data_IF_495550237990
#
_entry.id   IF_495550237990
#
_cell.length_a   1.000
_cell.length_b   1.000
_cell.length_c   1.000
_cell.angle_alpha   90.00
_cell.angle_beta   90.00
_cell.angle_gamma   90.00
#
_symmetry.space_group_name_H-M   'P 1'
#
loop_
_entity.id
_entity.type
_entity.pdbx_description
1 polymer ?
#
# COMPACT_ATOMS: atom_id res chain seq x y z
N UNK A 1 -18.98 26.99 9.02
CA UNK A 1 -18.16 26.89 8.54
C UNK A 1 -17.77 25.24 7.93
N UNK A 2 -17.42 25.17 6.63
CA UNK A 2 -17.38 23.87 6.02
C UNK A 2 -16.44 23.20 6.65
N UNK A 3 -16.46 22.10 7.14
CA UNK A 3 -15.53 21.20 8.12
C UNK A 3 -14.76 20.33 6.40
N UNK A 4 -13.57 20.93 6.96
CA UNK A 4 -12.70 20.36 6.11
C UNK A 4 -11.75 19.36 6.67
N UNK A 5 -11.13 18.28 6.11
CA UNK A 5 -10.38 16.92 6.30
C UNK A 5 -9.42 17.28 5.52
N UNK A 6 -7.79 17.08 5.71
CA UNK A 6 -6.41 17.36 5.46
C UNK A 6 -6.57 15.79 5.43
N UNK A 7 -5.77 15.28 3.58
CA UNK A 7 -5.44 13.95 3.39
C UNK A 7 -4.13 14.07 3.45
N UNK A 8 -3.39 12.34 4.55
CA UNK A 8 -2.05 12.34 3.96
C UNK A 8 -1.97 11.39 3.97
N UNK A 9 -0.61 10.55 3.25
CA UNK A 9 0.12 9.75 3.25
C UNK A 9 0.94 9.86 4.35
N UNK A 10 1.17 8.45 5.17
CA UNK A 10 1.93 8.38 6.44
C UNK A 10 3.33 6.73 6.08
N UNK A 11 4.06 7.37 5.72
CA UNK A 11 5.16 6.09 5.92
C UNK A 11 5.76 5.91 7.68
N UNK A 12 5.47 4.74 8.15
CA UNK A 12 5.76 4.54 9.33
C UNK A 12 7.51 4.25 9.63
N UNK A 13 8.06 3.93 11.10
CA UNK A 13 9.11 3.32 11.01
C UNK A 13 9.45 2.22 10.44
N UNK A 14 10.41 1.68 9.75
CA UNK A 14 11.02 1.00 9.52
C UNK A 14 10.92 -0.16 10.40
N UNK A 15 10.24 -1.66 10.38
CA UNK A 15 10.40 -2.79 11.23
C UNK A 15 10.92 -3.88 10.91
N UNK A 16 12.63 -4.17 10.71
CA UNK A 16 13.10 -5.24 10.51
C UNK A 16 13.30 -4.93 8.97
N UNK A 17 13.01 -6.38 7.72
CA UNK A 17 13.24 -6.08 6.45
C UNK A 17 11.72 -6.27 5.90
N UNK A 18 10.54 -5.71 6.47
CA UNK A 18 9.61 -6.34 6.31
C UNK A 18 9.33 -4.15 5.35
N UNK A 19 8.47 -4.37 4.09
CA UNK A 19 8.23 -3.34 3.20
C UNK A 19 7.62 -2.34 3.91
N UNK A 20 8.45 -1.09 3.96
CA UNK A 20 7.62 0.34 4.83
C UNK A 20 5.96 0.36 4.51
N UNK A 21 5.82 0.34 5.77
CA UNK A 21 4.52 0.52 6.30
C UNK A 21 3.65 2.11 6.19
N UNK A 22 2.72 1.70 4.89
CA UNK A 22 1.95 2.84 4.49
C UNK A 22 0.69 3.12 5.08
N UNK A 23 0.10 4.47 5.41
CA UNK A 23 -1.29 4.29 6.04
C UNK A 23 -1.81 5.15 5.66
N UNK A 24 -3.04 5.66 5.20
CA UNK A 24 -3.75 6.78 5.04
C UNK A 24 -4.17 7.91 6.28
N UNK A 25 -4.02 8.72 6.21
CA UNK A 25 -4.09 9.85 7.26
C UNK A 25 -5.61 10.87 7.29
N UNK A 26 -6.53 10.86 7.57
CA UNK A 26 -7.88 11.84 7.84
C UNK A 26 -7.49 12.41 8.89
N UNK A 27 -7.66 13.72 8.67
CA UNK A 27 -7.50 14.64 9.69
C UNK A 27 -8.00 16.28 9.91
N UNK A 28 -8.93 16.33 10.81
CA UNK A 28 -9.86 18.01 10.57
C UNK A 28 -8.82 18.94 10.44
N UNK A 29 -8.58 19.96 9.91
CA UNK A 29 -8.23 20.98 9.78
C UNK A 29 -8.05 21.44 11.00
N UNK A 30 -6.37 21.66 11.75
CA UNK A 30 -5.87 22.44 12.85
C UNK A 30 -6.12 21.23 14.28
N UNK A 31 -6.81 19.82 13.34
CA UNK A 31 -6.52 18.95 14.86
C UNK A 31 -5.28 18.06 14.78
N UNK A 32 -4.86 17.96 16.05
CA UNK A 32 -3.73 17.43 15.97
C UNK A 32 -4.21 15.44 16.19
N UNK A 33 -5.60 15.40 15.92
CA UNK A 33 -5.76 13.48 16.02
C UNK A 33 -6.50 13.42 15.10
N UNK A 34 -6.22 11.71 14.28
CA UNK A 34 -6.71 12.03 12.75
C UNK A 34 -7.54 10.44 12.80
N UNK A 35 -7.94 9.79 11.86
CA UNK A 35 -8.32 8.76 11.41
C UNK A 35 -6.94 7.75 10.53
N UNK A 36 -6.50 7.12 11.19
CA UNK A 36 -5.56 5.60 10.27
C UNK A 36 -6.57 5.09 9.33
N UNK A 37 -6.29 4.51 8.62
CA UNK A 37 -6.40 3.46 7.23
C UNK A 37 -5.45 2.90 6.65
N UNK A 38 -5.43 1.76 7.16
CA UNK A 38 -4.28 0.40 6.83
C UNK A 38 -4.23 -1.00 6.96
N UNK A 39 -3.82 -1.08 6.06
CA UNK A 39 -3.74 -3.21 6.58
C UNK A 39 -2.61 -3.65 7.52
N UNK A 40 -2.78 -4.16 7.76
CA UNK A 40 -1.80 -4.94 8.85
C UNK A 40 -2.02 -7.15 8.52
N UNK A 41 -0.63 -7.33 9.16
CA UNK A 41 -0.61 -8.33 8.65
C UNK A 41 0.26 -9.33 8.12
N UNK A 42 -0.10 -10.16 7.06
CA UNK A 42 0.95 -10.66 5.85
C UNK A 42 1.65 -11.87 5.83
N UNK A 43 2.28 -12.35 5.03
CA UNK A 43 3.41 -13.15 4.94
C UNK A 43 4.39 -13.10 5.97
N UNK A 44 4.90 -12.29 5.61
CA UNK A 44 5.78 -11.96 6.85
C UNK A 44 5.78 -11.76 7.76
N UNK A 45 4.48 -11.97 8.73
CA UNK A 45 3.97 -11.50 10.31
C UNK A 45 3.07 -12.85 10.16
N UNK A 46 3.10 -14.15 9.66
CA UNK A 46 2.69 -15.17 10.06
C UNK A 46 0.71 -14.95 10.47
N UNK A 47 0.25 -14.03 9.32
CA UNK A 47 -1.05 -13.80 9.99
C UNK A 47 -1.68 -12.96 8.81
N UNK A 48 -2.88 -13.48 8.77
CA UNK A 48 -3.80 -12.28 7.22
C UNK A 48 -3.78 -11.18 7.45
N UNK A 49 -4.06 -10.64 5.88
CA UNK A 49 -3.85 -9.52 5.95
C UNK A 49 -5.54 -8.60 6.10
N UNK A 50 -5.38 -7.84 7.61
CA UNK A 50 -6.23 -7.45 8.32
C UNK A 50 -6.68 -5.86 7.93
N UNK A 51 -7.35 -5.12 7.15
CA UNK A 51 -8.06 -3.62 7.26
C UNK A 51 -8.28 -3.74 8.88
N UNK A 52 -7.42 -2.24 8.77
CA UNK A 52 -7.62 -1.25 10.28
C UNK A 52 -8.49 -0.21 9.57
N UNK A 53 -8.82 0.50 11.09
CA UNK A 53 -9.53 1.69 11.05
C UNK A 53 -9.13 2.76 12.23
N UNK A 54 -8.82 3.58 12.41
CA UNK A 54 -8.21 3.62 13.83
C UNK A 54 -8.35 5.05 14.06
N UNK A 55 -9.52 5.64 14.88
CA UNK A 55 -9.75 7.05 14.92
C UNK A 55 -9.22 7.57 16.10
N UNK A 56 -8.91 9.14 16.61
CA UNK A 56 -8.43 9.32 17.85
C UNK A 56 -6.90 8.89 17.53
N UNK A 57 -6.29 9.07 16.54
CA UNK A 57 -4.64 8.79 17.06
C UNK A 57 -3.92 9.95 16.15
N UNK A 58 -2.93 10.48 17.21
CA UNK A 58 -1.87 11.51 16.56
C UNK A 58 -1.42 11.75 15.55
N UNK A 59 -1.78 12.88 14.69
CA UNK A 59 -1.02 12.81 13.62
C UNK A 59 0.30 12.65 13.25
N UNK A 60 1.02 13.12 14.53
CA UNK A 60 2.24 12.57 14.96
C UNK A 60 2.82 11.87 15.81
N UNK A 61 2.29 10.52 15.56
CA UNK A 61 2.70 9.60 16.34
C UNK A 61 3.79 9.25 16.09
N UNK A 62 4.90 8.58 16.96
CA UNK A 62 6.09 8.34 16.74
C UNK A 62 6.15 7.08 16.16
N UNK A 63 5.15 6.30 16.07
CA UNK A 63 5.06 4.81 14.85
C UNK A 63 5.59 5.96 13.34
N UNK A 64 5.49 7.14 13.07
CA UNK A 64 5.36 7.51 11.51
C UNK A 64 6.79 8.25 11.50
N UNK A 65 7.25 8.02 10.34
CA UNK A 65 8.70 8.45 10.39
C UNK A 65 8.31 9.89 9.07
N UNK A 66 7.02 9.88 8.39
CA UNK A 66 7.17 11.43 7.47
C UNK A 66 5.49 10.83 7.07
N UNK A 67 4.88 12.13 6.92
CA UNK A 67 3.80 12.43 5.91
C UNK A 67 4.10 13.10 5.00
N UNK A 68 3.16 12.67 4.25
CA UNK A 68 3.04 14.39 3.10
C UNK A 68 1.45 14.16 2.57
N UNK A 69 1.20 15.38 2.30
CA UNK A 69 0.23 15.57 2.38
C UNK A 69 -0.29 15.63 0.64
N UNK A 70 -1.84 15.53 -0.08
CA UNK A 70 -2.08 15.22 -1.04
C UNK A 70 -3.47 15.74 -1.01
N UNK A 71 -4.00 16.34 -0.13
CA UNK A 71 -5.59 17.19 -0.39
C UNK A 71 -6.37 17.35 0.80
N UNK A 72 -7.61 17.75 0.27
CA UNK A 72 -8.55 18.56 1.57
C UNK A 72 -9.28 17.69 0.52
N UNK A 73 -10.32 17.20 1.91
CA UNK A 73 -11.57 16.21 1.45
C UNK A 73 -12.78 17.21 2.31
N UNK A 74 -13.99 17.95 1.20
CA UNK A 74 -15.20 17.93 2.65
C UNK A 74 -15.97 17.29 3.40
N UNK A 75 -16.03 17.80 4.44
CA UNK A 75 -16.74 16.95 5.58
C UNK A 75 -17.99 16.11 4.70
N UNK A 76 -18.31 16.58 3.84
CA UNK A 76 -19.63 16.34 3.15
C UNK A 76 -19.10 14.85 2.66
N UNK A 77 -17.97 14.51 2.06
CA UNK A 77 -17.83 13.82 1.16
C UNK A 77 -17.05 12.66 2.20
N UNK A 78 -16.76 12.30 3.64
CA UNK A 78 -16.23 11.08 4.80
C UNK A 78 -16.85 9.94 4.37
N UNK A 79 -18.06 9.96 3.74
CA UNK A 79 -18.33 8.54 3.55
C UNK A 79 -17.84 7.96 2.26
N UNK A 80 -17.63 9.03 1.31
CA UNK A 80 -16.80 8.48 0.37
C UNK A 80 -15.76 7.92 0.49
N UNK A 81 -14.93 8.63 1.46
CA UNK A 81 -13.76 7.89 1.58
C UNK A 81 -13.62 6.83 2.11
N UNK A 82 -14.52 6.73 3.22
CA UNK A 82 -14.81 5.20 3.72
C UNK A 82 -14.99 3.85 2.94
N UNK A 83 -15.68 4.78 1.95
CA UNK A 83 -16.78 3.54 0.53
C UNK A 83 -15.44 3.32 -0.51
N UNK A 84 -14.89 4.52 -0.69
CA UNK A 84 -12.80 3.63 -1.32
C UNK A 84 -12.24 2.68 -0.78
N UNK A 85 -11.96 3.09 0.44
CA UNK A 85 -11.07 2.33 1.79
C UNK A 85 -11.70 0.85 1.80
N UNK A 86 -12.92 0.79 1.87
CA UNK A 86 -13.96 -0.64 2.28
C UNK A 86 -13.77 -1.29 0.58
N UNK A 87 -13.84 -0.91 -0.40
CA UNK A 87 -13.64 -1.03 -1.69
C UNK A 87 -12.52 -2.27 -2.23
N UNK A 88 -11.41 -1.32 -1.71
CA UNK A 88 -10.47 -2.30 -1.90
C UNK A 88 -10.21 -3.57 -1.16
N UNK A 89 -10.31 -4.69 -1.67
CA UNK A 89 -9.46 -6.49 -0.96
C UNK A 89 -7.85 -6.21 -0.20
N UNK A 90 -8.28 -6.90 1.37
CA UNK A 90 -6.96 -6.59 1.75
C UNK A 90 -6.10 -7.09 1.69
N UNK A 91 -4.42 -6.58 1.10
CA UNK A 91 -3.85 -6.94 0.67
C UNK A 91 -2.27 -6.71 0.85
N UNK A 92 -1.16 -6.68 0.40
CA UNK A 92 0.30 -5.84 0.95
C UNK A 92 -0.52 -4.29 1.26
N UNK A 93 0.46 -3.59 2.02
CA UNK A 93 0.03 -2.41 2.77
C UNK A 93 0.34 -1.17 1.39
N UNK A 94 1.58 -1.59 0.72
CA UNK A 94 1.42 -0.35 -0.62
C UNK A 94 0.62 -0.28 -1.17
N UNK A 95 0.69 -1.93 -1.94
CA UNK A 95 -0.58 -1.82 -3.29
C UNK A 95 -1.55 -1.84 -2.33
N UNK A 96 -2.18 -1.92 -1.38
CA UNK A 96 -3.57 -1.64 -0.67
C UNK A 96 -3.69 0.17 -1.31
N UNK A 97 -2.72 0.60 -0.41
CA UNK A 97 -3.03 1.85 -0.38
C UNK A 97 -3.10 2.92 -1.67
N UNK A 98 -2.42 2.03 -2.72
CA UNK A 98 -2.19 3.00 -4.27
C UNK A 98 -3.70 2.99 -4.85
N UNK A 99 -3.59 1.56 -4.50
CA UNK A 99 -5.83 1.37 -5.05
C UNK A 99 -6.46 1.89 -4.47
N UNK A 100 -6.20 2.16 -3.11
CA UNK A 100 -7.27 3.35 -2.38
C UNK A 100 -6.98 4.12 -3.02
N UNK A 101 -5.51 5.10 -3.28
CA UNK A 101 -5.20 6.39 -3.81
C UNK A 101 -6.44 6.23 -5.08
N UNK A 102 -6.18 5.29 -5.60
CA UNK A 102 -6.93 5.15 -7.35
C UNK A 102 -8.29 5.55 -7.14
N UNK A 103 -8.91 4.94 -5.77
CA UNK A 103 -10.52 4.72 -5.68
C UNK A 103 -11.01 6.50 -5.43
N UNK A 104 -10.00 6.86 -4.49
CA UNK A 104 -10.14 8.61 -3.90
C UNK A 104 -10.28 9.36 -5.19
N UNK A 105 -8.92 9.02 -6.00
CA UNK A 105 -9.05 9.92 -7.36
C UNK A 105 -10.32 9.59 -8.30
N UNK A 106 -10.54 8.20 -8.49
CA UNK A 106 -11.98 8.10 -9.22
C UNK A 106 -13.41 8.92 -8.46
N UNK A 107 -13.70 9.14 -7.42
CA UNK A 107 -13.92 9.97 -7.19
C UNK A 107 -14.20 11.37 -7.00
N UNK A 108 -12.98 12.09 -7.12
CA UNK A 108 -12.56 13.34 -7.43
C UNK A 108 -12.53 13.72 -5.98
N UNK A 109 -11.44 13.06 -5.22
CA UNK A 109 -11.52 13.51 -3.62
C UNK A 109 -10.06 13.85 -3.56
N UNK A 110 -9.30 13.31 -4.79
CA UNK A 110 -7.56 13.65 -4.47
C UNK A 110 -7.28 14.09 -6.07
N UNK A 111 -6.21 14.92 -6.09
CA UNK A 111 -6.00 14.98 -7.36
C UNK A 111 -5.45 13.60 -8.12
N UNK A 112 -5.88 13.90 -9.68
CA UNK A 112 -5.68 12.84 -10.58
C UNK A 112 -3.74 12.92 -10.97
N UNK A 113 -3.52 11.01 -10.79
CA UNK A 113 -1.90 11.19 -11.00
C UNK A 113 -1.07 10.48 -9.50
N UNK A 114 -2.39 10.86 -8.64
CA UNK A 114 -1.43 10.54 -6.70
C UNK A 114 -1.52 8.96 -7.06
N UNK A 115 -2.42 8.05 -7.57
CA UNK A 115 -1.86 7.04 -7.03
C UNK A 115 -0.61 6.56 -8.20
N UNK A 116 -0.71 7.50 -8.97
CA UNK A 116 0.85 6.90 -10.68
C UNK A 116 1.97 7.12 -9.66
N UNK A 117 1.83 7.85 -8.90
CA UNK A 117 3.23 8.72 -8.23
C UNK A 117 3.53 8.08 -6.91
N UNK A 118 2.17 7.23 -6.44
CA UNK A 118 2.91 6.63 -5.19
C UNK A 118 3.58 5.11 -5.59
N UNK A 119 2.64 4.42 -6.41
CA UNK A 119 2.61 3.32 -7.43
C UNK A 119 4.51 3.37 -7.47
N UNK A 120 4.80 4.45 -8.27
CA UNK A 120 6.40 4.35 -8.18
C UNK A 120 7.58 4.03 -7.12
N UNK A 121 6.83 4.70 -5.58
CA UNK A 121 7.15 4.37 -4.65
C UNK A 121 7.30 2.94 -4.22
N UNK A 122 6.63 2.39 -4.64
CA UNK A 122 6.70 1.32 -3.66
C UNK A 122 7.73 0.67 -4.21
N UNK A 123 8.17 -0.12 -2.47
CA UNK A 123 9.46 -1.29 -2.70
C UNK A 123 9.06 -2.30 -3.11
N UNK A 124 9.89 -2.78 -4.27
CA UNK A 124 9.56 -4.26 -5.07
C UNK A 124 8.97 -5.31 -3.66
N UNK A 125 8.30 -6.62 -3.87
CA UNK A 125 8.75 -7.58 -2.62
C UNK A 125 9.97 -7.92 -2.91
N UNK A 126 10.15 -8.09 -1.73
CA UNK A 126 11.69 -9.08 -1.45
C UNK A 126 11.69 -10.33 -2.16
N UNK A 127 12.17 -11.02 -2.75
CA UNK A 127 12.41 -11.95 -3.37
C UNK A 127 12.31 -13.07 -2.11
N UNK A 128 11.23 -13.25 -1.67
CA UNK A 128 10.85 -15.03 -0.89
C UNK A 128 10.61 -15.89 -1.94
N UNK A 129 12.06 -16.39 -1.99
CA UNK A 129 12.06 -17.67 -2.45
C UNK A 129 13.78 -17.58 -3.01
N UNK A 130 14.64 -18.61 -2.05
CA UNK A 130 15.44 -19.51 -2.69
C UNK A 130 15.33 -19.81 -3.79
N UNK A 131 16.19 -19.15 -4.65
CA UNK A 131 16.32 -19.69 -6.05
C UNK A 131 17.17 -21.16 -5.90
N UNK A 132 16.38 -21.89 -5.70
CA UNK A 132 17.38 -23.67 -5.90
C UNK A 132 17.44 -23.30 -7.38
N UNK A 133 18.92 -22.64 -7.75
CA UNK A 133 19.75 -22.80 -9.27
C UNK A 133 19.32 -24.41 -9.46
N UNK A 134 18.78 -25.08 -9.63
CA UNK A 134 18.42 -26.37 -10.64
C UNK A 134 17.93 -26.19 -11.60
N UNK A 135 18.25 -25.48 -12.29
CA UNK A 135 17.94 -25.29 -14.05
C UNK A 135 19.19 -26.30 -14.53
N UNK A 136 18.64 -27.42 -14.40
CA UNK A 136 19.05 -28.70 -15.67
C UNK A 136 19.08 -27.95 -16.89
N UNK A 137 19.60 -27.08 -18.05
CA UNK A 137 19.88 -27.35 -19.20
C UNK A 137 19.42 -28.56 -19.67
N UNK A 138 18.99 -29.07 -19.81
CA UNK A 138 18.41 -29.83 -21.09
C UNK A 138 18.35 -29.81 -22.32
N UNK A 139 19.49 -29.06 -22.74
CA UNK A 139 20.32 -28.78 -24.09
C UNK A 139 20.09 -29.84 -25.06
N UNK A 140 19.06 -30.19 -25.35
CA UNK A 140 18.80 -31.89 -26.66
C UNK A 140 19.85 -31.70 -27.28
N UNK A 141 20.83 -32.30 -27.08
CA UNK A 141 21.58 -33.07 -28.54
C UNK A 141 21.10 -34.02 -29.33
N UNK A 142 20.27 -33.49 -30.49
CA UNK A 142 19.65 -34.80 -31.52
C UNK A 142 21.20 -34.25 -32.11
N UNK A 143 21.94 -35.45 -32.09
CA UNK A 143 22.56 -36.02 -32.95
C UNK A 143 22.71 -37.58 -33.14
N UNK A 144 22.07 -37.89 -34.62
CA UNK A 144 22.14 -39.25 -35.74
C UNK A 144 22.66 -40.63 -34.94
N UNK A 145 22.22 -41.56 -34.69
CA UNK A 145 22.36 -43.04 -34.96
C UNK A 145 22.74 -43.22 -36.58
N UNK A 146 24.03 -44.02 -36.73
CA UNK A 146 24.31 -43.89 -37.37
C UNK A 146 24.99 -45.84 -37.39
N UNK A 147 23.63 -46.84 -38.04
CA UNK A 147 24.32 -48.02 -38.20
C UNK A 147 24.64 -48.50 -39.08
N UNK A 148 25.78 -49.02 -39.11
CA UNK A 148 26.65 -50.25 -39.99
C UNK A 148 26.37 -51.20 -40.39
N UNK A 149 25.68 -51.79 -40.91
CA UNK A 149 25.58 -53.39 -41.10
C UNK A 149 27.10 -53.64 -42.11
#
# INVERSE_FOLDING_TARGET
>A
MADYWNVYVAFCQRRGKDPLHWMLLLANHGSLHCTWYHVVGGPTQNRDYKRKIEAGKRIDSFGISKKQYIGQISGDDINKVKSAVVAVPVQECQRWMVEVLAGLERKCLIPFGTSKDYCNQMEEPSPTGEINDDWVLLSGTFEEELIIE
#
